data_IF_341499331558
#
_entry.id   IF_341499331558
#
_cell.length_a   1.000
_cell.length_b   1.000
_cell.length_c   1.000
_cell.angle_alpha   90.00
_cell.angle_beta   90.00
_cell.angle_gamma   90.00
#
_symmetry.space_group_name_H-M   'P 1'
#
loop_
_entity.id
_entity.type
_entity.pdbx_description
1 polymer ?
#
# COMPACT_ATOMS: atom_id res chain seq x y z
N UNK A 1 -26.75 1.90 17.99
CA UNK A 1 -27.28 2.81 16.56
C UNK A 1 -26.48 4.12 17.02
N UNK A 2 -26.24 4.38 15.88
CA UNK A 2 -25.62 6.57 15.73
C UNK A 2 -26.21 6.86 14.50
N UNK A 3 -26.77 8.29 14.67
CA UNK A 3 -27.20 8.44 14.24
C UNK A 3 -26.35 9.69 13.31
N UNK A 4 -25.80 9.42 11.90
CA UNK A 4 -24.85 10.49 11.73
C UNK A 4 -25.56 11.53 10.52
N UNK A 5 -25.45 12.19 10.82
CA UNK A 5 -26.05 14.11 10.11
C UNK A 5 -25.22 14.15 9.14
N UNK A 6 -25.72 14.42 7.81
CA UNK A 6 -24.99 14.38 6.60
C UNK A 6 -25.30 16.00 6.56
N UNK A 7 -24.41 17.33 6.15
CA UNK A 7 -24.98 18.39 5.79
C UNK A 7 -24.64 18.32 4.37
N UNK A 8 -25.68 18.36 3.21
CA UNK A 8 -25.54 19.17 1.85
C UNK A 8 -24.89 20.05 2.38
N UNK A 9 -23.72 20.27 0.37
CA UNK A 9 -23.12 21.44 0.29
C UNK A 9 -23.57 22.63 1.06
N UNK A 10 -24.93 23.10 0.18
CA UNK A 10 -25.25 24.14 0.99
C UNK A 10 -26.10 24.78 2.04
N UNK A 11 -25.81 23.33 3.00
CA UNK A 11 -26.55 23.68 4.20
C UNK A 11 -24.98 23.83 5.26
N UNK A 12 -24.36 23.05 4.87
CA UNK A 12 -22.70 23.43 5.09
C UNK A 12 -21.98 24.44 4.92
N UNK A 13 -22.15 24.77 4.15
CA UNK A 13 -21.58 26.61 3.53
C UNK A 13 -22.30 27.35 4.06
N UNK A 14 -23.90 27.39 4.71
CA UNK A 14 -24.23 28.47 5.20
C UNK A 14 -24.28 28.33 6.48
N UNK A 15 -23.82 26.98 7.14
CA UNK A 15 -24.34 26.73 8.47
C UNK A 15 -22.46 27.17 9.02
N UNK A 16 -21.48 26.98 8.40
CA UNK A 16 -20.04 27.12 8.90
C UNK A 16 -18.95 28.18 8.42
N UNK A 17 -19.97 28.98 7.15
CA UNK A 17 -19.33 30.27 6.44
C UNK A 17 -18.00 29.66 5.23
N UNK A 18 -17.53 28.51 5.56
CA UNK A 18 -16.77 27.53 4.76
C UNK A 18 -17.10 27.02 3.40
N UNK A 19 -16.04 27.29 2.65
CA UNK A 19 -15.58 26.63 0.84
C UNK A 19 -15.99 25.30 0.32
N UNK A 20 -15.78 24.95 -0.45
CA UNK A 20 -16.52 23.98 -1.14
C UNK A 20 -15.27 23.20 -0.81
N UNK A 21 -13.75 23.18 -0.78
CA UNK A 21 -12.71 22.62 0.13
C UNK A 21 -12.62 22.06 1.14
N UNK A 22 -13.35 22.92 1.80
CA UNK A 22 -13.53 22.61 3.36
C UNK A 22 -14.63 21.32 3.45
N UNK A 23 -15.85 21.56 2.58
CA UNK A 23 -17.38 20.33 3.23
C UNK A 23 -16.39 19.14 2.34
N UNK A 24 -15.44 19.07 1.39
CA UNK A 24 -14.84 17.81 0.80
C UNK A 24 -13.83 16.90 1.68
N UNK A 25 -13.43 17.78 2.87
CA UNK A 25 -12.36 17.85 3.72
C UNK A 25 -13.47 16.66 5.21
N UNK A 26 -14.41 17.59 5.05
CA UNK A 26 -15.64 17.59 5.88
C UNK A 26 -16.31 15.75 5.49
N UNK A 27 -16.26 15.82 4.34
CA UNK A 27 -16.66 14.53 3.94
C UNK A 27 -16.20 13.29 4.26
N UNK A 28 -14.50 13.42 3.89
CA UNK A 28 -13.41 12.51 4.54
C UNK A 28 -13.37 12.31 5.99
N UNK A 29 -13.23 13.18 6.84
CA UNK A 29 -13.31 13.03 8.08
C UNK A 29 -14.25 12.15 8.56
N UNK A 30 -15.83 12.53 8.15
CA UNK A 30 -16.69 12.09 8.44
C UNK A 30 -17.02 10.33 8.24
N UNK A 31 -16.07 9.94 6.51
CA UNK A 31 -15.71 8.63 6.05
C UNK A 31 -15.18 8.08 6.82
N UNK A 32 -13.63 8.46 7.64
CA UNK A 32 -12.88 7.76 8.19
C UNK A 32 -13.55 7.66 9.75
N UNK A 33 -14.17 8.74 10.13
CA UNK A 33 -14.79 8.81 11.63
C UNK A 33 -16.08 7.22 11.88
N UNK A 34 -16.56 7.01 10.48
CA UNK A 34 -17.69 6.05 10.72
C UNK A 34 -16.94 4.91 9.97
N UNK A 35 -16.15 4.65 9.69
CA UNK A 35 -15.38 3.00 9.35
C UNK A 35 -14.69 2.65 10.41
N UNK A 36 -13.69 4.02 10.94
CA UNK A 36 -13.15 3.70 12.35
C UNK A 36 -13.87 3.10 13.49
N UNK A 37 -15.60 3.93 13.62
CA UNK A 37 -16.76 3.21 14.61
C UNK A 37 -16.93 1.67 13.83
N UNK A 38 -17.10 1.68 12.64
CA UNK A 38 -17.39 -0.04 12.05
C UNK A 38 -16.36 -1.08 12.78
N UNK A 39 -15.02 -0.40 12.89
CA UNK A 39 -14.04 -1.49 13.12
C UNK A 39 -14.05 -2.06 13.99
N UNK A 40 -13.80 -0.90 15.37
CA UNK A 40 -14.17 -0.94 16.66
C UNK A 40 -14.99 -1.36 17.40
N UNK A 41 -16.69 -1.28 16.91
CA UNK A 41 -17.84 -1.42 17.38
C UNK A 41 -19.29 -2.28 16.80
N UNK A 42 -19.46 -3.06 16.79
CA UNK A 42 -20.76 -3.59 16.56
C UNK A 42 -22.33 -2.54 16.23
N UNK A 43 -21.84 -1.76 15.81
CA UNK A 43 -23.04 0.02 15.49
C UNK A 43 -23.49 -0.60 13.73
N UNK A 44 -24.75 0.01 14.25
CA UNK A 44 -26.36 0.41 13.13
C UNK A 44 -25.87 2.00 13.16
N UNK A 45 -25.07 2.43 11.89
CA UNK A 45 -24.96 3.30 11.56
C UNK A 45 -26.38 3.85 10.68
N UNK A 46 -26.80 4.72 11.08
CA UNK A 46 -28.29 5.52 10.18
C UNK A 46 -27.75 7.14 9.23
N UNK A 47 -27.59 7.12 8.06
CA UNK A 47 -27.60 8.45 7.70
C UNK A 47 -28.16 9.31 7.44
N UNK A 48 -28.58 10.10 8.44
CA UNK A 48 -30.03 11.80 8.31
C UNK A 48 -29.53 12.21 7.49
N UNK A 49 -29.83 12.85 6.48
CA UNK A 49 -29.35 14.60 5.85
C UNK A 49 -29.91 15.34 6.86
N UNK A 50 -29.10 16.17 6.95
CA UNK A 50 -29.17 17.66 7.63
C UNK A 50 -30.28 18.16 6.68
N UNK A 51 -31.43 19.04 7.37
CA UNK A 51 -32.39 19.69 6.70
C UNK A 51 -32.16 20.89 7.71
N UNK A 52 -31.96 21.97 7.47
CA UNK A 52 -31.76 22.85 8.21
C UNK A 52 -33.04 23.64 8.63
N UNK A 53 -34.00 23.38 7.57
CA UNK A 53 -35.36 24.01 8.06
C UNK A 53 -35.98 23.52 9.29
N UNK A 54 -35.99 22.26 8.77
CA UNK A 54 -36.56 21.43 9.64
C UNK A 54 -35.87 21.01 11.29
N UNK A 55 -34.20 21.64 11.22
CA UNK A 55 -33.41 21.58 12.53
C UNK A 55 -33.86 22.88 13.22
N UNK A 56 -33.48 24.13 12.35
CA UNK A 56 -34.15 25.32 13.11
C UNK A 56 -35.66 25.44 13.95
N UNK A 57 -36.30 24.99 13.07
CA UNK A 57 -37.96 24.52 13.70
C UNK A 57 -37.88 23.59 15.20
N UNK A 58 -37.21 22.92 14.88
CA UNK A 58 -37.00 21.31 15.85
C UNK A 58 -36.05 22.37 17.12
N UNK A 59 -35.56 23.24 16.83
CA UNK A 59 -34.27 24.10 17.92
C UNK A 59 -35.32 24.93 18.76
N UNK A 60 -35.83 25.54 17.73
CA UNK A 60 -37.35 26.54 18.40
C UNK A 60 -38.45 25.88 19.40
N UNK A 61 -38.68 24.63 18.96
CA UNK A 61 -40.02 23.63 19.82
C UNK A 61 -39.20 22.99 20.99
N UNK A 62 -37.54 22.96 21.47
CA UNK A 62 -36.72 21.93 22.51
C UNK A 62 -35.92 23.21 22.69
N UNK A 63 -36.34 24.27 23.35
CA UNK A 63 -35.63 25.48 23.78
C UNK A 63 -34.55 24.86 24.92
N UNK A 64 -34.51 24.08 25.37
CA UNK A 64 -33.46 23.21 25.84
C UNK A 64 -32.14 23.36 25.65
N UNK A 65 -31.73 23.37 24.23
CA UNK A 65 -30.50 22.96 23.22
C UNK A 65 -30.20 24.26 22.96
N UNK A 66 -29.31 24.74 22.98
CA UNK A 66 -28.35 25.51 21.93
C UNK A 66 -28.28 24.96 20.52
N UNK A 67 -27.73 26.34 19.64
CA UNK A 67 -27.79 25.62 18.44
C UNK A 67 -26.20 25.20 18.46
N UNK A 68 -25.76 23.99 18.01
CA UNK A 68 -24.44 23.32 18.71
C UNK A 68 -24.41 22.05 17.51
N UNK A 69 -23.00 21.80 18.19
CA UNK A 69 -22.70 20.06 17.68
C UNK A 69 -23.51 18.88 18.43
N UNK A 70 -23.62 19.09 19.79
CA UNK A 70 -24.75 18.27 20.34
C UNK A 70 -26.24 18.59 19.97
N UNK A 71 -26.30 19.57 19.81
CA UNK A 71 -28.38 19.60 19.25
C UNK A 71 -28.49 19.03 18.05
N UNK A 72 -27.66 19.10 17.06
CA UNK A 72 -27.51 18.67 15.51
C UNK A 72 -27.67 16.98 15.39
N UNK A 73 -26.76 16.44 16.42
CA UNK A 73 -26.32 14.68 16.85
C UNK A 73 -28.01 14.46 17.64
N UNK A 74 -28.58 15.50 18.64
CA UNK A 74 -29.94 15.25 19.32
C UNK A 74 -31.08 15.10 18.58
N UNK A 75 -30.90 16.02 17.62
CA UNK A 75 -32.24 16.80 16.43
C UNK A 75 -32.10 15.04 15.28
N UNK A 76 -30.53 14.47 15.09
CA UNK A 76 -30.12 13.61 14.06
C UNK A 76 -31.04 12.14 14.70
N UNK A 77 -30.55 12.02 15.88
CA UNK A 77 -31.13 10.93 16.84
C UNK A 77 -32.39 10.67 16.84
N UNK A 78 -33.27 11.93 17.16
CA UNK A 78 -34.81 11.99 16.98
C UNK A 78 -35.27 11.24 15.49
N UNK A 79 -34.46 12.19 14.41
CA UNK A 79 -35.24 11.71 13.38
C UNK A 79 -34.99 10.61 12.96
N UNK A 80 -33.48 9.80 13.24
CA UNK A 80 -33.40 8.12 13.05
C UNK A 80 -34.01 7.39 13.78
N UNK A 81 -34.69 7.97 14.73
CA UNK A 81 -36.22 6.89 15.43
C UNK A 81 -37.21 7.18 15.30
N UNK A 82 -37.62 7.73 14.43
CA UNK A 82 -38.94 8.01 13.61
C UNK A 82 -38.56 7.69 12.12
N UNK A 83 -38.91 6.33 11.70
CA UNK A 83 -39.22 6.18 10.49
C UNK A 83 -39.78 7.15 9.85
N UNK A 84 -40.83 7.55 9.82
CA UNK A 84 -41.68 8.73 8.76
C UNK A 84 -40.79 9.83 8.75
N UNK A 85 -40.62 10.63 10.05
CA UNK A 85 -39.53 11.61 9.44
C UNK A 85 -38.28 11.24 8.98
N UNK A 86 -37.73 10.21 9.34
CA UNK A 86 -36.67 9.72 8.55
C UNK A 86 -36.94 9.92 6.89
N UNK A 87 -37.82 8.94 6.37
CA UNK A 87 -38.38 8.82 5.25
C UNK A 87 -38.72 10.58 4.26
N UNK A 88 -39.33 11.05 5.07
CA UNK A 88 -39.74 12.25 4.73
C UNK A 88 -38.44 13.44 4.28
N UNK A 89 -37.22 13.62 5.24
CA UNK A 89 -36.32 13.74 5.07
C UNK A 89 -35.20 13.54 3.90
N UNK A 90 -35.51 12.04 3.76
CA UNK A 90 -34.77 11.34 3.04
C UNK A 90 -35.87 12.17 1.46
N UNK A 91 -36.45 11.96 0.94
CA UNK A 91 -37.35 11.93 0.47
C UNK A 91 -36.84 13.34 -0.55
N UNK A 92 -36.86 14.29 0.35
CA UNK A 92 -37.01 16.00 -0.03
C UNK A 92 -34.75 15.71 -0.41
N UNK A 93 -34.28 14.93 0.30
CA UNK A 93 -32.88 14.86 -0.22
C UNK A 93 -32.45 13.35 -0.60
N UNK A 94 -32.68 13.06 -1.89
CA UNK A 94 -32.77 11.48 -1.91
C UNK A 94 -31.40 11.31 -2.83
N UNK A 95 -30.64 11.88 -2.72
CA UNK A 95 -29.13 11.70 -3.08
C UNK A 95 -28.07 12.36 -2.40
N UNK A 96 -27.36 11.23 -0.92
CA UNK A 96 -26.43 11.72 -0.02
C UNK A 96 -24.98 12.16 -1.16
N UNK A 97 -24.24 13.41 -0.42
CA UNK A 97 -23.16 13.43 -1.04
C UNK A 97 -22.26 12.00 -0.53
N UNK A 98 -21.34 12.01 -1.60
CA UNK A 98 -20.69 10.96 -1.57
C UNK A 98 -18.86 11.68 -1.04
N UNK A 99 -18.21 11.30 -0.06
CA UNK A 99 -16.67 11.58 -0.57
C UNK A 99 -15.95 11.36 -1.45
N UNK A 100 -14.96 12.56 -1.58
CA UNK A 100 -14.16 12.69 -2.54
C UNK A 100 -12.73 11.34 -2.58
N UNK A 101 -13.21 10.52 -2.41
CA UNK A 101 -11.93 9.26 -2.05
C UNK A 101 -10.90 9.19 -2.73
N UNK A 102 -11.41 9.63 -4.49
CA UNK A 102 -10.43 9.49 -5.93
C UNK A 102 -9.18 10.30 -5.13
N UNK A 103 -9.21 11.58 -4.62
CA UNK A 103 -8.61 12.91 -3.97
C UNK A 103 -7.85 12.65 -2.89
N UNK A 104 -8.48 11.11 -2.45
CA UNK A 104 -7.79 11.13 -0.71
C UNK A 104 -6.25 10.73 -0.41
N UNK A 105 -5.48 11.45 0.03
CA UNK A 105 -3.88 11.18 0.49
C UNK A 105 -3.99 9.76 0.80
N UNK A 106 -2.90 8.94 -0.27
CA UNK A 106 -3.05 7.15 -0.25
C UNK A 106 -1.03 7.49 -0.05
N UNK A 107 -0.50 6.20 0.65
CA UNK A 107 0.96 5.79 0.47
C UNK A 107 0.79 4.30 0.09
N UNK A 108 1.47 4.17 -0.29
CA UNK A 108 1.58 1.84 -0.97
C UNK A 108 2.81 2.10 -0.87
N UNK A 109 3.61 1.24 -0.59
CA UNK A 109 4.76 0.96 -0.70
C UNK A 109 4.80 -0.39 -2.24
N UNK A 110 5.35 -0.52 -2.80
CA UNK A 110 5.72 -1.54 -3.75
C UNK A 110 7.30 -1.90 -3.14
N UNK A 111 7.11 -3.50 -3.31
CA UNK A 111 8.73 -3.99 -2.97
C UNK A 111 8.97 -4.87 -3.96
N UNK A 112 10.17 -4.35 -4.59
CA UNK A 112 11.13 -4.84 -5.86
C UNK A 112 11.46 -5.99 -5.09
N UNK A 113 10.77 -7.40 -5.08
CA UNK A 113 11.33 -8.66 -4.28
C UNK A 113 12.40 -9.39 -5.24
N UNK A 114 13.83 -9.44 -5.19
CA UNK A 114 14.90 -9.45 -5.80
C UNK A 114 15.43 -11.34 -5.29
N UNK A 115 15.15 -12.22 -6.17
CA UNK A 115 16.06 -13.30 -5.53
C UNK A 115 17.20 -13.54 -5.82
N UNK A 116 17.98 -13.83 -4.98
CA UNK A 116 19.39 -13.57 -5.00
C UNK A 116 19.65 -15.53 -4.16
N UNK A 117 21.07 -15.32 -4.91
CA UNK A 117 21.81 -16.93 -4.30
C UNK A 117 22.99 -16.69 -3.55
N UNK A 118 22.76 -16.49 -2.08
CA UNK A 118 23.94 -16.18 -0.89
C UNK A 118 24.89 -17.48 -0.91
N UNK A 119 26.18 -17.78 -1.14
CA UNK A 119 26.85 -18.64 -1.26
C UNK A 119 27.21 -19.05 0.43
N UNK A 120 27.38 -17.75 1.14
CA UNK A 120 28.01 -17.67 2.79
C UNK A 120 27.68 -16.68 3.42
N UNK A 121 27.06 -16.40 4.61
CA UNK A 121 26.82 -15.52 5.11
C UNK A 121 27.18 -14.29 5.34
N UNK A 122 28.72 -14.64 5.09
CA UNK A 122 29.59 -13.24 5.02
C UNK A 122 29.59 -12.22 3.69
N UNK A 123 28.21 -12.80 2.98
CA UNK A 123 27.74 -11.65 1.87
C UNK A 123 26.47 -10.82 2.69
N UNK A 124 26.55 -11.31 3.83
CA UNK A 124 25.07 -10.66 3.88
C UNK A 124 25.19 -8.89 4.26
N UNK A 125 27.15 -8.49 4.58
CA UNK A 125 27.23 -7.15 4.78
C UNK A 125 27.11 -6.12 3.27
N UNK A 126 27.01 -7.13 2.19
CA UNK A 126 27.16 -6.65 0.72
C UNK A 126 25.72 -6.17 0.56
N UNK A 127 24.62 -6.40 0.96
CA UNK A 127 23.21 -6.09 1.14
C UNK A 127 22.62 -5.68 2.02
N UNK A 128 22.77 -5.18 3.14
CA UNK A 128 22.81 -4.40 4.44
C UNK A 128 23.22 -3.04 4.10
N UNK A 129 24.25 -2.98 3.22
CA UNK A 129 24.44 -1.26 3.32
C UNK A 129 23.52 -0.61 2.64
N UNK A 130 23.85 0.47 2.13
CA UNK A 130 23.02 1.51 1.39
C UNK A 130 23.14 1.43 0.26
N UNK A 131 22.84 1.62 -0.96
CA UNK A 131 22.83 1.54 -2.59
C UNK A 131 23.50 2.85 -2.63
N UNK A 132 24.27 2.35 -4.05
CA UNK A 132 24.84 3.98 -4.05
C UNK A 132 23.95 4.58 -4.43
N UNK A 133 23.86 6.21 -4.12
CA UNK A 133 22.81 7.17 -4.12
C UNK A 133 21.90 7.58 -5.25
N UNK A 134 23.22 7.50 -6.83
CA UNK A 134 22.44 8.21 -7.91
C UNK A 134 22.41 6.50 -8.65
N UNK A 135 22.31 5.81 -8.11
CA UNK A 135 21.59 4.56 -8.76
C UNK A 135 20.08 4.26 -8.28
N UNK A 136 19.82 4.74 -6.85
CA UNK A 136 18.62 4.83 -6.58
C UNK A 136 18.01 6.03 -6.80
N UNK A 137 18.15 7.03 -7.10
CA UNK A 137 17.92 8.01 -8.04
C UNK A 137 17.30 7.71 -9.08
N UNK A 138 18.20 6.96 -9.81
CA UNK A 138 17.88 6.55 -11.52
C UNK A 138 16.56 5.13 -11.32
N UNK A 139 16.75 4.61 -10.05
CA UNK A 139 15.37 3.53 -10.43
C UNK A 139 14.46 4.41 -10.15
N UNK A 140 14.12 5.49 -9.27
CA UNK A 140 13.18 6.11 -8.81
C UNK A 140 12.81 7.08 -9.90
N UNK A 141 13.28 7.42 -10.68
CA UNK A 141 13.30 8.45 -11.86
C UNK A 141 12.78 7.29 -12.85
N UNK A 142 13.32 6.00 -13.35
CA UNK A 142 12.61 5.16 -14.48
C UNK A 142 11.09 4.57 -13.76
N UNK A 143 11.13 4.36 -12.47
CA UNK A 143 9.86 4.12 -12.15
C UNK A 143 8.98 5.51 -12.60
N UNK A 144 9.42 6.28 -11.79
CA UNK A 144 8.23 7.91 -12.63
C UNK A 144 8.24 7.86 -13.95
N UNK A 145 9.21 7.38 -14.76
CA UNK A 145 9.11 7.12 -16.03
C UNK A 145 7.54 6.83 -16.74
N UNK A 146 7.97 5.27 -15.98
CA UNK A 146 7.10 4.25 -15.69
C UNK A 146 5.55 4.41 -15.84
N UNK A 147 5.03 5.59 -14.75
CA UNK A 147 4.27 5.84 -13.82
C UNK A 147 3.97 7.61 -15.01
N UNK A 148 4.55 7.56 -16.27
CA UNK A 148 4.41 9.42 -16.62
C UNK A 148 3.03 9.39 -17.05
N UNK A 149 2.13 8.57 -16.91
CA UNK A 149 0.58 9.08 -17.22
C UNK A 149 -0.13 9.57 -16.18
N UNK A 150 0.59 9.64 -14.70
CA UNK A 150 0.05 9.43 -13.47
C UNK A 150 0.69 11.83 -13.02
N UNK A 151 -0.15 12.53 -12.97
CA UNK A 151 0.50 14.11 -12.56
C UNK A 151 1.26 14.39 -11.83
N UNK A 152 2.03 15.77 -11.63
CA UNK A 152 2.85 15.73 -10.08
C UNK A 152 2.30 15.73 -9.11
N UNK A 153 2.43 15.34 -8.04
CA UNK A 153 1.88 15.41 -6.38
C UNK A 153 1.60 16.76 -6.12
N UNK A 154 0.35 17.28 -5.76
CA UNK A 154 -0.03 18.92 -4.95
C UNK A 154 -1.16 18.54 -3.86
N UNK A 155 -0.79 19.47 -3.00
CA UNK A 155 -1.47 19.33 -2.18
C UNK A 155 -2.94 20.52 -2.11
N UNK A 156 -4.30 19.40 -1.40
CA UNK A 156 -5.30 20.40 -1.80
C UNK A 156 -5.64 20.88 -0.62
N UNK A 157 -5.49 19.71 0.46
CA UNK A 157 -6.00 20.17 2.12
C UNK A 157 -4.91 19.20 2.81
N UNK A 158 -4.90 18.95 4.45
CA UNK A 158 -4.33 17.39 4.96
C UNK A 158 -4.35 16.03 4.98
N UNK A 159 -5.61 16.02 3.90
CA UNK A 159 -6.19 15.07 3.91
C UNK A 159 -6.49 14.55 2.03
N UNK A 160 -6.38 15.18 1.07
CA UNK A 160 -6.22 15.46 0.12
C UNK A 160 -5.14 16.05 -0.92
N UNK A 161 -5.30 15.41 -2.07
CA UNK A 161 -3.83 16.21 -2.97
C UNK A 161 -4.36 15.49 -4.55
N UNK A 162 -3.85 15.87 -5.39
CA UNK A 162 -3.76 15.28 -6.66
C UNK A 162 -2.38 14.84 -6.93
N UNK A 163 -2.05 14.02 -7.98
CA UNK A 163 -1.31 13.36 -8.89
C UNK A 163 -0.35 12.54 -7.54
N UNK A 164 0.78 12.29 -7.49
CA UNK A 164 1.59 11.57 -7.06
C UNK A 164 2.97 11.86 -7.25
N UNK A 165 3.79 11.29 -6.20
CA UNK A 165 5.45 11.50 -6.08
C UNK A 165 5.63 9.69 -5.39
N UNK A 166 6.63 9.68 -6.16
CA UNK A 166 7.69 8.69 -5.92
C UNK A 166 9.12 8.19 -4.63
N UNK A 167 9.25 7.53 -4.44
CA UNK A 167 10.95 7.74 -3.08
C UNK A 167 10.61 6.19 -3.39
N UNK A 168 12.10 6.18 -3.41
CA UNK A 168 12.66 4.92 -3.63
C UNK A 168 14.14 4.95 -2.11
N UNK A 169 13.38 3.27 -1.59
CA UNK A 169 14.64 2.91 -0.59
C UNK A 169 15.94 3.07 -0.40
N UNK A 170 16.93 3.97 0.37
CA UNK A 170 18.35 3.83 0.07
C UNK A 170 18.97 2.52 0.17
N UNK A 171 18.41 1.88 0.71
CA UNK A 171 18.87 -0.08 0.81
C UNK A 171 17.47 -1.34 0.84
N UNK A 172 18.31 -1.93 1.26
CA UNK A 172 17.24 -3.40 0.61
C UNK A 172 16.63 -4.01 2.46
N UNK A 173 15.45 -4.10 2.13
CA UNK A 173 14.60 -4.42 3.75
C UNK A 173 14.72 -6.19 3.41
N UNK A 174 14.12 -7.08 4.46
CA UNK A 174 14.37 -8.16 4.70
C UNK A 174 12.46 -8.17 4.78
N UNK A 175 12.24 -9.58 3.98
CA UNK A 175 10.38 -9.71 4.09
C UNK A 175 10.38 -9.74 6.18
N UNK A 176 10.84 -10.04 6.80
CA UNK A 176 10.41 -10.18 8.16
C UNK A 176 10.13 -8.78 8.86
N UNK A 177 10.81 -7.75 7.80
CA UNK A 177 11.09 -5.97 8.69
C UNK A 177 10.12 -5.15 7.30
N UNK A 178 9.13 -5.78 6.43
CA UNK A 178 8.38 -5.31 5.88
C UNK A 178 7.35 -3.88 6.63
N UNK A 179 6.79 -5.01 7.47
CA UNK A 179 5.58 -3.70 7.89
C UNK A 179 6.23 -2.90 8.82
N UNK A 180 7.31 -3.14 9.57
CA UNK A 180 8.34 -2.13 10.44
C UNK A 180 8.55 -1.44 9.52
N UNK A 181 8.95 -1.22 7.92
CA UNK A 181 8.86 -0.03 7.23
C UNK A 181 7.86 0.78 6.50
N UNK A 182 7.20 0.20 6.40
CA UNK A 182 5.17 0.26 6.10
C UNK A 182 4.95 1.50 7.06
N UNK A 183 5.02 0.94 8.72
CA UNK A 183 4.35 2.35 9.51
C UNK A 183 5.42 3.36 10.08
N UNK A 184 7.12 3.05 9.32
CA UNK A 184 7.55 4.27 9.29
C UNK A 184 7.52 4.99 8.26
N UNK A 185 7.35 4.63 7.58
CA UNK A 185 6.86 5.45 6.07
C UNK A 185 5.84 6.20 5.95
N UNK A 186 4.86 5.69 6.65
CA UNK A 186 3.29 6.52 6.94
C UNK A 186 3.63 7.57 7.65
N UNK A 187 4.30 7.83 8.63
CA UNK A 187 4.60 8.70 9.37
C UNK A 187 5.76 9.84 8.79
N UNK A 188 6.62 9.62 7.74
CA UNK A 188 7.65 10.26 7.52
C UNK A 188 7.58 10.81 6.05
N UNK A 189 6.50 10.40 5.41
CA UNK A 189 6.54 10.76 3.78
C UNK A 189 5.66 11.89 4.10
N UNK A 190 4.64 12.37 4.65
CA UNK A 190 4.09 13.79 4.66
C UNK A 190 5.35 14.94 4.93
N UNK A 191 6.63 14.59 5.50
CA UNK A 191 7.07 15.90 5.71
C UNK A 191 7.89 15.55 4.04
N UNK A 192 8.40 14.93 4.09
CA UNK A 192 9.26 14.45 2.64
C UNK A 192 8.70 15.38 1.25
N UNK A 193 7.00 15.24 1.17
CA UNK A 193 6.44 15.74 0.15
C UNK A 193 7.00 17.07 0.27
N UNK A 194 7.35 17.79 1.40
CA UNK A 194 7.60 19.48 1.27
C UNK A 194 8.64 19.50 0.49
N UNK A 195 9.87 18.42 0.48
CA UNK A 195 11.16 18.31 0.15
C UNK A 195 11.54 18.22 -1.66
N UNK A 196 12.75 18.05 -1.80
CA UNK A 196 12.73 17.88 -3.34
C UNK A 196 13.34 16.21 -3.42
N UNK A 197 13.61 15.48 -2.08
CA UNK A 197 14.37 14.63 -2.14
C UNK A 197 13.03 13.30 -2.71
N UNK A 198 14.03 12.65 -3.85
CA UNK A 198 13.25 11.17 -3.95
C UNK A 198 14.01 10.03 -3.53
N UNK A 199 15.04 10.03 -2.69
CA UNK A 199 15.28 8.65 -1.75
C UNK A 199 14.93 8.74 -0.49
N UNK A 200 14.22 7.79 0.41
CA UNK A 200 13.74 7.52 1.45
C UNK A 200 15.44 6.88 2.21
N UNK A 201 15.54 7.38 3.63
CA UNK A 201 15.90 6.90 4.04
C UNK A 201 15.04 5.56 4.86
N UNK A 202 16.25 4.21 4.67
CA UNK A 202 15.87 3.18 5.67
C UNK A 202 16.17 3.02 6.50
N UNK A 203 15.46 3.05 7.83
CA UNK A 203 15.31 2.45 9.37
C UNK A 203 16.63 1.56 9.76
N UNK A 204 17.54 1.62 10.61
CA UNK A 204 18.58 0.69 10.67
C UNK A 204 18.32 -0.58 11.23
N UNK A 205 16.37 -0.73 12.05
CA UNK A 205 15.93 -1.77 12.26
C UNK A 205 15.59 -2.50 11.46
N UNK A 206 15.16 -2.41 9.71
CA UNK A 206 14.58 -2.56 8.53
C UNK A 206 15.78 -3.20 7.79
N UNK A 207 16.65 -2.88 7.88
CA UNK A 207 18.18 -3.37 6.98
C UNK A 207 17.81 -5.05 7.01
N UNK A 208 18.58 -6.03 6.65
CA UNK A 208 18.70 -6.51 6.17
C UNK A 208 19.85 -7.56 7.33
N UNK A 209 19.70 -8.36 8.09
CA UNK A 209 20.72 -9.12 8.69
C UNK A 209 20.85 -10.26 9.01
N UNK A 210 22.10 -10.54 9.45
CA UNK A 210 21.90 -12.52 9.32
C UNK A 210 21.05 -12.92 10.28
N UNK A 211 20.61 -12.47 11.23
CA UNK A 211 19.46 -12.86 12.06
C UNK A 211 18.00 -13.68 11.70
N UNK A 212 17.51 -12.30 10.48
CA UNK A 212 16.64 -12.35 9.49
C UNK A 212 16.35 -13.01 9.02
N UNK A 213 17.22 -13.90 8.18
CA UNK A 213 18.04 -14.98 7.44
C UNK A 213 18.66 -16.59 8.07
N UNK A 214 18.31 -16.31 9.20
CA UNK A 214 18.67 -17.15 10.39
C UNK A 214 18.12 -18.98 10.28
N UNK A 215 16.98 -18.89 9.88
CA UNK A 215 16.47 -20.69 9.56
C UNK A 215 16.62 -20.96 8.11
N UNK A 216 17.35 -20.33 7.23
CA UNK A 216 17.82 -20.79 6.31
C UNK A 216 19.16 -21.08 6.11
N UNK A 217 20.03 -20.47 6.87
CA UNK A 217 21.66 -20.58 6.69
C UNK A 217 22.12 -21.68 7.67
N UNK A 218 21.51 -23.00 7.93
CA UNK A 218 22.16 -23.92 9.06
C UNK A 218 22.32 -25.07 7.79
N UNK A 219 22.27 -24.89 6.26
CA UNK A 219 22.72 -25.90 5.58
C UNK A 219 24.42 -25.81 4.81
N UNK A 220 25.06 -26.47 4.50
CA UNK A 220 26.32 -26.41 3.70
C UNK A 220 25.73 -26.79 1.95
N UNK A 221 24.43 -25.25 1.62
CA UNK A 221 24.42 -25.05 0.03
C UNK A 221 24.05 -23.63 0.00
N UNK A 222 24.35 -23.13 -1.43
CA UNK A 222 24.17 -22.14 -1.42
C UNK A 222 22.28 -21.67 -1.26
N UNK A 223 21.87 -20.42 -0.97
CA UNK A 223 21.02 -20.40 0.01
C UNK A 223 20.20 -18.85 -1.29
N UNK A 224 18.77 -19.58 -1.34
CA UNK A 224 18.23 -18.54 -2.10
C UNK A 224 17.03 -17.88 -1.31
N UNK A 225 17.81 -16.42 -1.22
CA UNK A 225 16.92 -14.92 -0.48
C UNK A 225 16.63 -14.49 -1.36
N UNK A 226 14.69 -14.00 -1.04
CA UNK A 226 14.43 -12.76 -1.33
C UNK A 226 14.59 -11.49 -0.38
N UNK A 227 15.07 -10.57 -1.31
CA UNK A 227 15.74 -9.37 -0.76
C UNK A 227 14.49 -8.49 -1.10
N UNK A 228 14.01 -6.99 -0.89
CA UNK A 228 13.39 -6.38 -0.54
C UNK A 228 13.40 -4.65 -0.95
N UNK A 229 13.45 -4.59 -2.53
CA UNK A 229 13.58 -3.10 -2.54
C UNK A 229 12.43 -2.00 -2.46
N UNK A 230 12.26 -0.97 -1.54
CA UNK A 230 11.30 -0.23 -1.05
C UNK A 230 11.09 1.01 -2.35
N UNK A 231 9.85 0.58 -2.98
CA UNK A 231 9.64 1.93 -3.96
C UNK A 231 8.40 2.20 -3.21
N UNK A 232 8.11 4.20 -2.65
CA UNK A 232 7.07 4.01 -1.90
C UNK A 232 6.34 5.11 -3.06
N UNK A 233 5.43 4.74 -3.04
CA UNK A 233 4.06 6.07 -4.05
C UNK A 233 3.33 6.71 -2.95
N UNK A 234 3.37 7.84 -3.28
CA UNK A 234 2.68 8.62 -2.06
C UNK A 234 1.92 10.04 -3.17
N UNK A 235 0.17 9.79 -2.79
CA UNK A 235 -0.35 10.82 -3.98
C UNK A 235 -2.06 10.69 -3.83
N UNK A 236 -2.55 10.79 -4.65
CA UNK A 236 -4.11 10.48 -4.50
C UNK A 236 -4.45 9.14 -4.85
N UNK A 237 -5.66 8.69 -3.85
CA UNK A 237 -5.88 7.09 -4.16
C UNK A 237 -6.40 6.48 -5.60
N UNK A 238 -6.85 7.67 -6.79
CA UNK A 238 -7.31 7.52 -7.80
C UNK A 238 -5.45 7.29 -8.53
N UNK A 239 -4.82 7.95 -7.93
CA UNK A 239 -4.09 7.66 -8.98
C UNK A 239 -2.55 6.64 -8.27
N UNK A 240 -2.79 6.04 -7.08
CA UNK A 240 -2.25 4.82 -6.72
C UNK A 240 -2.86 3.63 -7.04
N UNK A 241 -4.16 3.65 -7.31
CA UNK A 241 -4.69 2.48 -8.21
C UNK A 241 -4.81 2.13 -9.38
N UNK A 242 -4.71 3.46 -10.15
CA UNK A 242 -4.09 3.24 -11.55
C UNK A 242 -2.79 2.63 -11.75
N UNK A 243 -1.95 3.52 -10.28
CA UNK A 243 -0.44 2.59 -10.34
C UNK A 243 -0.32 1.13 -10.40
N UNK A 244 -0.92 0.49 -9.18
CA UNK A 244 -1.46 -0.97 -9.17
C UNK A 244 -1.92 -1.74 -10.49
N UNK A 245 -3.21 -1.11 -11.06
CA UNK A 245 -3.33 -1.50 -11.87
C UNK A 245 -2.46 -1.76 -13.12
N UNK A 246 -1.80 -1.12 -13.81
CA UNK A 246 -0.23 -0.60 -14.22
C UNK A 246 1.03 -1.92 -14.04
N UNK A 247 0.90 -1.75 -13.03
CA UNK A 247 1.74 -3.05 -12.31
C UNK A 247 1.56 -3.98 -12.60
N UNK A 248 0.10 -4.69 -12.00
CA UNK A 248 -0.23 -5.83 -11.92
C UNK A 248 -0.47 -6.27 -13.50
N UNK A 249 -1.13 -5.44 -14.61
CA UNK A 249 -0.90 -5.78 -15.78
C UNK A 249 0.49 -5.85 -16.62
N UNK A 250 1.36 -5.23 -16.08
CA UNK A 250 2.68 -5.91 -16.08
C UNK A 250 3.50 -6.97 -15.47
N UNK A 251 2.83 -7.83 -15.08
CA UNK A 251 3.14 -8.45 -13.91
C UNK A 251 4.42 -8.11 -13.13
N UNK A 252 4.79 -7.37 -12.53
CA UNK A 252 5.62 -6.82 -11.58
C UNK A 252 6.83 -5.99 -12.53
N UNK A 253 6.56 -6.18 -13.65
CA UNK A 253 7.81 -5.54 -14.05
C UNK A 253 7.56 -3.80 -14.88
N UNK A 254 8.14 -2.95 -13.86
CA UNK A 254 8.50 -1.98 -14.10
C UNK A 254 9.55 -1.53 -15.04
N UNK A 255 9.68 -2.21 -16.30
CA UNK A 255 10.18 -1.66 -17.51
C UNK A 255 12.15 -1.21 -17.01
N UNK A 256 12.19 -0.23 -17.22
CA UNK A 256 13.62 0.38 -16.83
C UNK A 256 14.12 0.10 -15.39
N UNK A 257 13.17 0.42 -14.77
CA UNK A 257 13.04 0.27 -13.21
C UNK A 257 13.55 -0.97 -12.23
N UNK A 258 13.41 -1.97 -13.23
CA UNK A 258 13.48 -3.39 -12.58
C UNK A 258 14.67 -3.85 -13.61
N UNK A 259 15.04 -3.63 -14.43
CA UNK A 259 16.78 -3.63 -14.90
C UNK A 259 17.77 -2.92 -14.08
N UNK A 260 17.09 -1.85 -14.12
CA UNK A 260 18.20 -0.98 -12.87
C UNK A 260 18.50 -1.42 -11.58
N UNK A 261 17.31 -1.77 -11.29
CA UNK A 261 17.36 -2.45 -9.90
C UNK A 261 18.43 -3.40 -10.07
N UNK A 262 18.20 -4.56 -10.47
CA UNK A 262 18.90 -5.54 -10.63
C UNK A 262 20.51 -5.33 -11.05
N UNK A 263 20.65 -4.73 -12.35
CA UNK A 263 22.24 -4.40 -12.19
C UNK A 263 23.14 -3.78 -11.22
N UNK A 264 22.29 -2.92 -10.16
CA UNK A 264 22.91 -2.44 -8.81
C UNK A 264 23.27 -3.72 -8.31
N UNK A 265 22.64 -4.24 -8.50
CA UNK A 265 22.15 -5.26 -6.72
C UNK A 265 23.69 -6.80 -7.63
N UNK A 266 23.64 -6.88 -9.52
CA UNK A 266 24.62 -7.60 -9.99
C UNK A 266 26.13 -7.08 -9.96
N UNK A 267 25.91 -5.84 -9.73
CA UNK A 267 27.09 -4.85 -9.60
C UNK A 267 27.96 -5.55 -8.16
N UNK A 268 26.91 -5.42 -7.01
CA UNK A 268 27.51 -6.26 -5.66
C UNK A 268 27.86 -7.51 -5.49
N UNK A 269 27.14 -8.14 -5.89
CA UNK A 269 26.78 -9.44 -5.48
C UNK A 269 27.39 -10.85 -6.92
N UNK A 270 27.45 -10.45 -8.06
CA UNK A 270 28.25 -10.99 -9.05
C UNK A 270 26.96 -11.37 -9.83
N UNK A 271 26.91 -11.23 -11.45
CA UNK A 271 25.96 -11.26 -12.41
C UNK A 271 25.25 -12.52 -12.38
N UNK A 272 25.60 -13.65 -12.27
CA UNK A 272 24.44 -15.27 -12.15
C UNK A 272 24.08 -15.37 -10.37
N UNK A 273 24.06 -14.98 -9.58
CA UNK A 273 23.26 -14.61 -8.64
C UNK A 273 22.13 -14.02 -8.10
N UNK A 274 21.72 -12.84 -9.01
CA UNK A 274 20.53 -12.44 -8.76
C UNK A 274 19.69 -12.28 -9.98
N UNK A 275 18.53 -12.94 -9.49
CA UNK A 275 17.33 -12.91 -10.50
C UNK A 275 16.53 -11.67 -10.96
N UNK A 276 15.65 -11.94 -11.89
CA UNK A 276 14.78 -10.81 -12.03
C UNK A 276 13.91 -10.07 -10.91
N UNK A 277 13.74 -9.14 -10.74
CA UNK A 277 13.07 -8.22 -9.75
C UNK A 277 11.70 -8.64 -10.15
N UNK A 278 10.67 -8.57 -9.35
CA UNK A 278 9.13 -8.28 -9.65
C UNK A 278 8.98 -7.27 -8.08
N UNK A 279 7.58 -6.15 -9.07
CA UNK A 279 7.19 -5.43 -7.82
C UNK A 279 5.53 -6.00 -7.71
N UNK A 280 5.96 -5.73 -6.01
CA UNK A 280 4.97 -6.44 -5.84
C UNK A 280 4.08 -5.43 -3.73
N UNK A 281 2.84 -5.49 -4.49
CA UNK A 281 2.37 -4.11 -3.64
C UNK A 281 2.14 -4.85 -1.69
N UNK A 282 2.50 -4.03 -1.13
CA UNK A 282 2.79 -4.76 0.55
C UNK A 282 1.93 -5.07 0.92
N UNK A 283 0.77 -5.29 0.98
CA UNK A 283 -0.55 -5.98 0.69
C UNK A 283 -0.53 -7.81 0.03
N UNK A 284 0.25 -7.63 -0.97
CA UNK A 284 0.43 -8.62 -1.89
C UNK A 284 1.41 -9.35 -1.35
N UNK A 285 2.63 -8.77 -0.73
CA UNK A 285 3.65 -9.22 -0.35
C UNK A 285 4.06 -10.36 0.26
N UNK A 286 2.68 -10.95 1.37
CA UNK A 286 2.66 -12.08 2.38
C UNK A 286 2.43 -13.12 1.20
N UNK A 287 1.02 -13.15 0.55
CA UNK A 287 0.83 -14.38 -0.29
C UNK A 287 1.73 -14.84 -1.58
N UNK A 288 2.39 -13.71 -2.12
CA UNK A 288 3.70 -13.80 -2.86
C UNK A 288 4.98 -14.12 -2.88
N UNK A 289 5.45 -13.90 -1.23
CA UNK A 289 6.64 -15.02 -0.79
C UNK A 289 6.30 -16.17 -0.59
N UNK A 290 4.91 -16.60 -0.13
CA UNK A 290 4.05 -17.75 0.04
C UNK A 290 4.49 -18.96 -1.32
N UNK A 291 3.88 -17.90 -2.25
CA UNK A 291 3.46 -18.85 -3.61
C UNK A 291 5.11 -19.09 -4.24
N UNK A 292 6.21 -17.84 -3.85
CA UNK A 292 7.63 -17.97 -4.37
C UNK A 292 8.09 -19.69 -3.76
N UNK A 293 7.90 -19.33 -2.26
CA UNK A 293 8.25 -20.59 -1.44
C UNK A 293 7.80 -21.90 -1.65
N UNK A 294 6.39 -21.83 -1.88
CA UNK A 294 6.22 -23.19 -2.47
C UNK A 294 6.62 -24.04 -3.61
N UNK A 295 6.70 -22.73 -4.63
CA UNK A 295 7.08 -23.25 -6.15
C UNK A 295 8.54 -23.56 -6.00
N UNK A 296 9.41 -22.83 -5.19
CA UNK A 296 10.83 -23.95 -4.99
C UNK A 296 11.14 -24.54 -4.24
N UNK A 297 10.30 -25.32 -3.41
CA UNK A 297 9.79 -26.58 -2.95
C UNK A 297 9.85 -27.47 -4.24
N UNK A 298 8.71 -27.41 -4.74
CA UNK A 298 8.52 -28.29 -5.57
C UNK A 298 9.85 -28.40 -6.76
N UNK A 299 10.25 -27.27 -7.20
CA UNK A 299 11.53 -27.65 -7.93
C UNK A 299 13.27 -28.80 -7.16
N UNK A 300 12.99 -28.23 -6.02
CA UNK A 300 13.84 -28.80 -5.17
C UNK A 300 13.48 -30.15 -4.68
N UNK A 301 12.27 -30.62 -5.00
CA UNK A 301 12.00 -32.31 -4.91
C UNK A 301 12.14 -33.25 -6.26
N UNK A 302 12.00 -32.46 -6.78
CA UNK A 302 11.95 -32.92 -8.22
C UNK A 302 13.79 -33.21 -8.57
N UNK A 303 14.32 -32.41 -7.90
CA UNK A 303 16.31 -32.89 -8.48
C UNK A 303 16.90 -33.63 -7.62
N UNK A 304 16.24 -33.99 -6.25
CA UNK A 304 16.47 -34.63 -5.62
C UNK A 304 16.25 -36.27 -5.46
N UNK A 305 15.00 -36.34 -6.15
CA UNK A 305 14.10 -37.46 -6.99
C UNK A 305 14.90 -38.12 -8.31
N UNK A 306 15.60 -36.51 -9.24
CA UNK A 306 16.40 -37.35 -9.84
C UNK A 306 18.05 -37.62 -9.18
N UNK A 307 18.41 -36.90 -8.56
CA UNK A 307 19.75 -37.33 -7.67
C UNK A 307 19.63 -38.58 -6.79
N UNK A 308 18.95 -39.17 -6.46
CA UNK A 308 18.35 -40.63 -5.49
C UNK A 308 18.10 -41.67 -6.68
N UNK A 309 17.68 -41.55 -8.22
CA UNK A 309 17.10 -42.31 -9.25
C UNK A 309 18.95 -42.22 -9.85
N UNK A 310 19.62 -41.29 -9.90
CA UNK A 310 21.00 -41.60 -10.20
C UNK A 310 21.51 -42.38 -9.46
N UNK A 311 21.70 -42.43 -7.91
CA UNK A 311 22.27 -42.89 -7.02
C UNK A 311 22.05 -44.57 -7.17
N UNK A 312 20.76 -44.96 -7.96
CA UNK A 312 20.49 -46.45 -7.93
C UNK A 312 21.10 -47.32 -9.42
N UNK A 313 21.31 -46.12 -10.47
CA UNK A 313 21.60 -46.83 -11.15
C UNK A 313 22.70 -47.79 -11.87
N UNK A 314 23.65 -48.71 -11.30
CA UNK A 314 24.82 -49.34 -11.54
C UNK A 314 24.77 -50.77 -12.17
N UNK A 315 24.09 -51.19 -12.81
CA UNK A 315 24.54 -52.20 -13.44
C UNK A 315 23.61 -53.05 -14.77
N UNK A 316 24.60 -52.88 -15.95
CA UNK A 316 24.94 -53.67 -17.15
C UNK A 316 24.08 -54.10 -17.98
N UNK A 317 24.74 -54.02 -19.26
CA UNK A 317 24.60 -54.12 -20.81
C UNK A 317 23.48 -53.86 -21.97
N UNK A 318 24.21 -52.67 -22.76
CA UNK A 318 24.66 -53.48 -24.10
C UNK A 318 23.31 -53.83 -24.64
N UNK A 319 23.18 -52.97 -25.90
CA UNK A 319 22.28 -53.36 -26.72
C UNK A 319 22.13 -52.32 -27.47
N UNK A 320 23.37 -52.38 -28.63
CA UNK A 320 22.97 -51.75 -29.58
C UNK A 320 21.93 -52.14 -30.57
N UNK A 321 20.87 -51.95 -30.90
CA UNK A 321 20.28 -51.42 -32.71
C UNK A 321 19.90 -50.61 -33.26
N UNK A 322 20.44 -50.51 -34.54
CA UNK A 322 20.20 -49.58 -35.28
C UNK A 322 18.69 -49.44 -36.06
N UNK A 323 18.20 -48.55 -36.28
CA UNK A 323 17.21 -47.90 -36.87
C UNK A 323 16.54 -48.75 -37.81
N UNK A 324 15.32 -48.66 -37.66
CA UNK A 324 14.76 -48.39 -39.15
C UNK A 324 13.78 -46.98 -38.92
#
# INVERSE_FOLDING_TARGET
MVAAAIYLPHDYIAMFSQGMDDYKDYLLNRHYFLEELRENEAVRVIHVPFDRERYVKWLQDNPYWKDGAEARSAWALEVAKNPAALEEVRSRNPVLPAPPLDEEFTVLVFYGVIPVVMEMPDEIPAVSGRLPHEDVEQIALEAREFFSGVPEFKWLSSLRCRGMRIFAGERLVAPPNASAFEDYVNDTVREMLNTREIVISVPSTCRVRRLDLEDDLTGERPLLVLLLFPLVLAGAASEIEYCEDLVEESEGKMGLATKQLREVLRERLGHDRVGEPAFVPEYALGMFLEHVMENMDFELEDIDDVMENAGKGKKNRSGLKRIK
#
